data_IF_819817452163
#
_entry.id   IF_819817452163
#
_cell.length_a   1.000
_cell.length_b   1.000
_cell.length_c   1.000
_cell.angle_alpha   90.00
_cell.angle_beta   90.00
_cell.angle_gamma   90.00
#
_symmetry.space_group_name_H-M   'P 1'
#
loop_
_entity.id
_entity.type
_entity.pdbx_description
1 polymer ?
#
# COMPACT_ATOMS: atom_id res chain seq x y z
N UNK A 1 -4.19 2.05 -8.00
CA UNK A 1 -5.30 1.79 -7.68
C UNK A 1 -5.79 0.73 -7.07
N UNK A 2 -5.78 -0.28 -7.99
CA UNK A 2 -6.01 -2.19 -7.81
C UNK A 2 -4.99 -1.88 -6.14
N UNK A 3 -3.49 -2.51 -6.48
CA UNK A 3 -2.80 -2.70 -5.85
C UNK A 3 -2.96 -1.57 -4.17
N UNK A 4 -3.27 -0.52 -4.01
CA UNK A 4 -3.61 0.17 -3.36
C UNK A 4 -4.61 -0.79 -2.10
N UNK A 5 -6.23 -0.71 -3.04
CA UNK A 5 -6.94 -1.67 -2.74
C UNK A 5 -6.57 -3.00 -1.96
N UNK A 6 -5.74 -3.64 -2.40
CA UNK A 6 -5.27 -5.27 -2.10
C UNK A 6 -4.61 -4.81 -0.71
N UNK A 7 -3.83 -3.90 -0.97
CA UNK A 7 -2.64 -3.75 0.60
C UNK A 7 -3.59 -3.29 1.40
N UNK A 8 -4.76 -2.42 1.65
CA UNK A 8 -5.46 -2.01 2.25
C UNK A 8 -6.74 -2.95 3.10
N UNK A 9 -7.10 -3.87 2.13
CA UNK A 9 -7.97 -5.07 2.28
C UNK A 9 -7.11 -6.10 3.08
N UNK A 10 -5.85 -6.75 2.22
CA UNK A 10 -4.97 -7.89 2.98
C UNK A 10 -3.95 -7.09 4.31
N UNK A 11 -3.88 -6.16 4.12
CA UNK A 11 -3.21 -5.48 5.09
C UNK A 11 -4.06 -5.03 6.76
N UNK A 12 -5.75 -4.64 5.96
CA UNK A 12 -6.35 -4.99 7.40
C UNK A 12 -6.36 -6.30 8.04
N UNK A 13 -6.71 -7.38 6.40
CA UNK A 13 -7.42 -8.07 7.56
C UNK A 13 -5.90 -8.57 8.52
N UNK A 14 -4.50 -8.96 7.87
CA UNK A 14 -3.97 -9.71 8.48
C UNK A 14 -3.06 -8.77 9.66
N UNK A 15 -3.39 -7.29 9.62
CA UNK A 15 -3.57 -6.69 11.12
C UNK A 15 -4.69 -6.58 12.21
N UNK A 16 -5.60 -6.93 12.00
CA UNK A 16 -6.66 -7.34 12.76
C UNK A 16 -6.13 -8.71 13.29
N UNK A 17 -5.75 -10.23 12.46
CA UNK A 17 -5.44 -11.60 13.11
C UNK A 17 -4.34 -11.21 13.87
N UNK A 18 -3.49 -10.39 13.66
CA UNK A 18 -2.21 -10.08 14.83
C UNK A 18 -2.52 -9.55 15.43
N UNK A 19 -3.24 -8.82 15.91
CA UNK A 19 -4.03 -7.75 17.35
C UNK A 19 -4.50 -8.67 17.83
N UNK A 20 -5.65 -9.02 16.99
CA UNK A 20 -6.89 -9.65 17.81
C UNK A 20 -6.41 -11.25 18.95
N UNK A 21 -5.96 -12.30 17.69
CA UNK A 21 -5.72 -13.88 18.27
C UNK A 21 -4.24 -13.74 18.83
N UNK A 22 -3.93 -14.44 19.94
CA UNK A 22 -2.91 -14.99 20.38
C UNK A 22 -3.08 -16.46 19.95
N UNK A 23 -1.94 -16.54 19.17
CA UNK A 23 -1.40 -18.12 18.15
C UNK A 23 0.01 -17.88 18.67
N UNK A 24 0.33 -19.52 18.91
CA UNK A 24 1.75 -19.78 18.85
C UNK A 24 2.47 -18.90 17.48
N UNK A 25 3.56 -18.52 17.75
CA UNK A 25 4.28 -17.57 16.75
C UNK A 25 3.59 -16.36 15.79
N UNK A 26 2.75 -15.60 16.89
CA UNK A 26 2.05 -14.41 16.52
C UNK A 26 3.24 -12.96 16.62
N UNK A 27 3.59 -12.98 17.80
CA UNK A 27 5.11 -12.29 17.91
C UNK A 27 5.91 -12.47 16.85
N UNK A 28 6.42 -13.76 16.23
CA UNK A 28 7.47 -13.82 15.29
C UNK A 28 7.20 -13.60 13.63
N UNK A 29 5.85 -13.54 13.39
CA UNK A 29 5.00 -13.17 12.45
C UNK A 29 5.16 -11.80 12.19
N UNK A 30 4.41 -11.12 12.98
CA UNK A 30 4.67 -9.48 13.23
C UNK A 30 5.97 -8.99 13.20
N UNK A 31 6.91 -9.45 13.67
CA UNK A 31 8.47 -9.35 13.50
C UNK A 31 8.82 -9.71 11.86
N UNK A 32 8.63 -10.80 11.50
CA UNK A 32 8.81 -11.31 10.20
C UNK A 32 8.51 -9.89 9.26
N UNK A 33 7.17 -9.23 9.34
CA UNK A 33 6.29 -8.77 8.67
C UNK A 33 7.14 -6.94 8.65
N UNK A 34 7.19 -7.03 10.20
CA UNK A 34 8.13 -5.40 10.20
C UNK A 34 9.35 -5.44 9.65
N UNK A 35 10.16 -6.83 9.78
CA UNK A 35 11.75 -6.54 8.97
C UNK A 35 11.62 -6.31 7.57
N UNK A 36 10.29 -7.20 7.04
CA UNK A 36 10.03 -6.81 5.36
C UNK A 36 9.78 -5.48 5.13
N UNK A 37 9.66 -4.21 6.66
CA UNK A 37 9.99 -2.33 5.55
C UNK A 37 11.14 -2.49 5.53
N UNK A 38 12.39 -3.13 6.14
CA UNK A 38 13.85 -2.45 6.05
C UNK A 38 14.09 -2.86 4.77
N UNK A 39 13.53 -4.78 3.85
CA UNK A 39 14.50 -4.89 2.91
C UNK A 39 14.14 -4.07 1.68
N UNK A 40 15.06 -3.66 0.64
CA UNK A 40 14.49 -2.64 0.00
C UNK A 40 13.84 -3.67 -1.25
N UNK A 41 12.61 -3.96 -1.73
CA UNK A 41 12.46 -4.80 -3.01
C UNK A 41 13.05 -4.86 -4.10
N UNK A 42 14.09 -3.29 -4.64
CA UNK A 42 14.60 -3.54 -5.73
C UNK A 42 15.71 -4.36 -5.71
N UNK A 43 16.00 -4.77 -4.30
CA UNK A 43 17.13 -6.07 -4.07
C UNK A 43 17.37 -6.86 -5.12
N UNK A 44 16.09 -7.45 -4.98
CA UNK A 44 15.02 -8.56 -5.64
C UNK A 44 14.78 -8.22 -7.10
N UNK A 45 15.67 -7.68 -7.41
CA UNK A 45 14.74 -6.95 -9.02
C UNK A 45 15.01 -8.22 -10.00
N UNK A 46 16.26 -8.55 -10.03
CA UNK A 46 16.44 -9.88 -10.85
C UNK A 46 15.64 -11.15 -10.85
N UNK A 47 15.27 -11.74 -9.31
CA UNK A 47 14.50 -12.57 -9.20
C UNK A 47 13.03 -12.30 -9.31
N UNK A 48 12.55 -10.93 -9.12
CA UNK A 48 11.31 -10.62 -9.61
C UNK A 48 11.16 -11.00 -11.06
N UNK A 49 11.65 -10.16 -11.68
CA UNK A 49 11.77 -10.91 -13.12
C UNK A 49 11.99 -11.90 -13.45
N UNK A 50 13.26 -12.35 -13.07
CA UNK A 50 13.20 -14.18 -14.04
C UNK A 50 11.48 -15.02 -13.09
N UNK A 51 10.91 -14.62 -11.77
CA UNK A 51 9.28 -15.30 -11.47
C UNK A 51 8.46 -14.59 -12.40
N UNK A 52 8.54 -13.22 -13.12
CA UNK A 52 7.50 -12.87 -13.73
C UNK A 52 7.62 -13.70 -14.87
N UNK A 53 8.90 -13.72 -15.53
CA UNK A 53 9.21 -14.12 -16.85
C UNK A 53 8.30 -15.40 -16.92
N UNK A 54 8.81 -16.70 -15.75
CA UNK A 54 8.27 -17.89 -15.38
C UNK A 54 6.91 -18.09 -15.35
N UNK A 55 6.54 -17.50 -15.21
CA UNK A 55 4.52 -17.11 -15.06
C UNK A 55 4.26 -16.50 -16.11
N UNK A 56 4.86 -15.76 -16.96
CA UNK A 56 4.39 -15.24 -18.08
C UNK A 56 3.41 -13.90 -17.90
N UNK A 57 3.71 -13.29 -17.03
CA UNK A 57 3.35 -12.04 -16.34
C UNK A 57 4.17 -10.44 -16.83
N UNK A 58 5.24 -10.89 -17.44
CA UNK A 58 5.93 -9.40 -18.17
C UNK A 58 5.49 -8.85 -19.21
N UNK A 59 5.29 -7.74 -19.08
CA UNK A 59 4.21 -6.85 -20.18
C UNK A 59 2.91 -6.62 -19.58
N UNK A 60 2.46 -7.21 -18.23
CA UNK A 60 1.53 -7.03 -17.62
C UNK A 60 0.94 -5.98 -16.84
N UNK A 61 0.19 -5.08 -16.79
CA UNK A 61 -0.75 -4.57 -14.98
C UNK A 61 -0.29 -5.56 -14.13
N UNK A 62 -0.62 -6.37 -13.83
CA UNK A 62 -0.96 -7.36 -12.88
C UNK A 62 0.62 -7.84 -12.54
N UNK A 63 1.60 -7.83 -12.93
CA UNK A 63 3.52 -7.94 -12.47
C UNK A 63 3.39 -6.97 -11.77
N UNK A 64 2.73 -5.32 -12.03
CA UNK A 64 2.61 -4.28 -11.42
C UNK A 64 2.26 -4.69 -9.83
N UNK A 65 0.64 -5.05 -9.87
CA UNK A 65 -0.03 -5.11 -9.16
C UNK A 65 0.24 -5.90 -7.92
N UNK A 66 0.86 -6.92 -8.84
CA UNK A 66 1.82 -7.97 -7.46
C UNK A 66 2.87 -7.55 -6.78
N UNK A 67 3.81 -6.78 -7.41
CA UNK A 67 4.92 -6.40 -6.70
C UNK A 67 4.66 -5.27 -5.77
N UNK A 68 4.03 -4.29 -6.53
CA UNK A 68 3.70 -3.21 -5.43
C UNK A 68 2.71 -3.37 -4.44
N UNK A 69 1.85 -4.23 -4.22
CA UNK A 69 1.06 -5.18 -3.06
C UNK A 69 2.12 -5.92 -2.18
N UNK A 70 2.87 -6.72 -2.72
CA UNK A 70 3.82 -6.99 -1.71
C UNK A 70 4.41 -6.18 -0.75
N UNK A 71 5.24 -5.58 -2.08
CA UNK A 71 6.03 -3.98 -1.27
C UNK A 71 5.08 -3.31 -0.07
N UNK A 72 3.61 -2.99 -0.18
CA UNK A 72 3.05 -2.45 0.54
C UNK A 72 2.61 -2.99 1.59
N UNK A 73 2.31 -4.29 1.81
CA UNK A 73 1.80 -5.19 3.12
C UNK A 73 2.53 -4.67 4.23
N UNK A 74 3.92 -5.25 4.16
CA UNK A 74 4.61 -4.72 5.18
C UNK A 74 4.25 -3.43 6.11
N UNK A 75 4.16 -2.58 5.45
CA UNK A 75 4.22 -1.40 6.52
C UNK A 75 2.74 -1.19 6.67
N UNK A 76 1.79 -1.43 6.05
CA UNK A 76 -0.01 -1.61 5.73
C UNK A 76 -0.16 -2.53 7.47
N UNK A 77 0.23 -3.63 7.24
CA UNK A 77 0.09 -4.01 8.72
C UNK A 77 0.56 -3.87 10.02
N UNK A 78 2.13 -3.40 9.71
CA UNK A 78 2.46 -2.48 10.53
C UNK A 78 1.71 -1.33 11.41
N UNK A 79 1.39 -0.41 10.77
CA UNK A 79 1.03 0.69 11.19
C UNK A 79 -1.09 0.11 11.79
N UNK A 80 -1.74 -0.39 10.95
CA UNK A 80 -2.68 -1.35 11.24
C UNK A 80 -2.99 -1.96 12.35
N UNK A 81 -1.63 -2.87 12.57
CA UNK A 81 -1.73 -3.14 14.08
C UNK A 81 -2.22 -2.70 14.88
N UNK A 82 -0.66 -1.99 14.76
CA UNK A 82 -0.78 -0.80 16.52
C UNK A 82 -2.11 -0.08 16.56
N UNK A 83 -2.46 0.60 15.34
CA UNK A 83 -4.14 1.40 15.96
C UNK A 83 -4.43 0.13 16.23
N UNK A 84 -5.17 -0.69 15.38
CA UNK A 84 -6.03 -2.03 16.17
C UNK A 84 -6.04 -2.50 18.04
N UNK A 85 -4.91 -2.47 18.07
CA UNK A 85 -4.35 -3.17 19.68
C UNK A 85 -5.09 -1.29 20.30
N UNK A 86 -5.43 -0.06 19.61
CA UNK A 86 -6.00 0.24 20.89
C UNK A 86 -7.32 0.08 20.76
N UNK A 87 -7.56 -0.70 20.08
CA UNK A 87 -9.69 -0.68 20.32
C UNK A 87 -10.21 -2.07 21.30
N UNK A 88 -10.64 -1.38 22.59
CA UNK A 88 -10.85 -1.95 23.19
C UNK A 88 -11.70 -3.19 23.08
N UNK A 89 -11.24 -4.21 24.04
CA UNK A 89 -11.80 -5.79 24.03
C UNK A 89 -13.25 -5.66 23.97
N UNK A 90 -13.44 -4.80 25.20
CA UNK A 90 -15.11 -5.08 25.41
C UNK A 90 -15.83 -4.57 24.11
N UNK A 91 -15.52 -3.39 23.39
CA UNK A 91 -16.03 -3.11 21.73
C UNK A 91 -16.88 -4.52 21.37
N UNK A 92 -15.54 -5.33 20.72
CA UNK A 92 -15.08 -6.86 20.37
C UNK A 92 -16.20 -7.65 20.81
N UNK A 93 -15.99 -7.73 22.12
CA UNK A 93 -16.61 -8.91 23.11
C UNK A 93 -18.17 -8.63 23.18
N UNK A 94 -18.67 -7.44 23.15
CA UNK A 94 -20.20 -7.31 22.94
C UNK A 94 -20.76 -7.47 21.78
N UNK A 95 -19.79 -7.09 20.51
CA UNK A 95 -20.60 -7.52 19.24
C UNK A 95 -20.18 -9.45 19.32
N UNK A 96 -19.63 -9.84 20.14
CA UNK A 96 -19.17 -11.21 20.11
C UNK A 96 -20.53 -11.66 20.98
N UNK A 97 -21.21 -11.23 22.14
CA UNK A 97 -22.24 -11.46 22.79
C UNK A 97 -23.57 -11.43 21.81
N UNK A 98 -23.42 -10.51 21.27
CA UNK A 98 -24.76 -9.82 20.33
C UNK A 98 -24.90 -10.90 18.98
N UNK A 99 -23.66 -11.84 18.75
CA UNK A 99 -23.88 -12.99 17.83
C UNK A 99 -23.26 -12.83 16.15
N UNK A 100 -22.30 -11.44 16.51
CA UNK A 100 -22.15 -11.01 15.87
C UNK A 100 -20.20 -12.33 15.40
N UNK A 101 -20.54 -12.33 13.86
CA UNK A 101 -18.98 -13.43 13.21
C UNK A 101 -18.09 -12.18 13.15
N UNK A 102 -16.64 -12.74 13.18
CA UNK A 102 -15.21 -12.11 13.25
C UNK A 102 -15.67 -11.17 12.30
N UNK A 103 -15.88 -11.68 11.03
CA UNK A 103 -15.68 -10.88 9.90
C UNK A 103 -16.58 -9.48 10.33
N UNK A 104 -17.70 -10.05 10.59
CA UNK A 104 -18.90 -8.73 10.46
C UNK A 104 -18.28 -7.54 12.51
N UNK A 105 -17.40 -8.42 13.37
CA UNK A 105 -16.88 -7.23 13.76
C UNK A 105 -15.81 -6.75 13.17
N UNK A 106 -15.03 -7.52 12.37
CA UNK A 106 -13.84 -6.36 11.68
C UNK A 106 -14.69 -5.36 11.00
N UNK A 107 -15.36 -5.89 9.63
CA UNK A 107 -15.91 -5.38 9.14
C UNK A 107 -16.87 -3.44 9.57
N UNK A 108 -17.69 -3.87 11.11
CA UNK A 108 -18.48 -3.31 11.17
C UNK A 108 -18.22 -2.09 11.98
N UNK A 109 -17.45 -2.80 13.12
CA UNK A 109 -17.06 -2.54 14.70
C UNK A 109 -15.38 -1.78 14.52
N UNK A 110 -14.46 -2.40 14.31
CA UNK A 110 -12.90 -2.25 14.10
C UNK A 110 -12.70 -1.39 12.59
N UNK A 111 -12.92 -1.79 11.37
CA UNK A 111 -12.67 -1.14 10.54
C UNK A 111 -13.37 0.10 10.22
N UNK A 112 -14.24 0.97 10.92
CA UNK A 112 -14.60 2.16 10.87
C UNK A 112 -14.01 2.90 12.10
N UNK A 113 -13.07 2.47 12.79
CA UNK A 113 -12.24 2.97 13.79
C UNK A 113 -11.06 3.17 13.73
N UNK A 114 -10.43 2.34 13.01
CA UNK A 114 -9.35 2.67 12.03
C UNK A 114 -9.14 3.35 10.94
N UNK A 115 -9.92 3.96 10.25
CA UNK A 115 -10.39 4.79 8.92
C UNK A 115 -9.25 5.77 8.71
N UNK A 116 -8.90 6.59 9.83
CA UNK A 116 -7.45 7.45 10.24
C UNK A 116 -6.13 6.70 9.68
N UNK A 117 -6.09 5.55 10.47
CA UNK A 117 -4.72 4.86 9.88
C UNK A 117 -4.66 3.98 8.57
N UNK A 118 -6.24 3.49 8.25
CA UNK A 118 -6.37 3.20 6.48
C UNK A 118 -5.81 4.85 5.52
N UNK A 119 -6.56 5.81 5.85
CA UNK A 119 -5.84 7.12 5.15
C UNK A 119 -4.07 6.90 5.31
N UNK A 120 -3.61 7.10 6.27
CA UNK A 120 -2.10 6.96 6.60
C UNK A 120 -1.27 6.09 5.66
N UNK A 121 -1.88 4.44 5.67
CA UNK A 121 -1.39 3.56 4.79
C UNK A 121 -1.43 4.09 3.55
N UNK A 122 -2.50 4.44 3.30
CA UNK A 122 -3.02 4.68 1.71
C UNK A 122 -2.14 5.59 0.94
N UNK A 123 -2.26 6.55 1.64
CA UNK A 123 -1.01 7.82 1.22
C UNK A 123 0.35 7.34 1.54
N UNK A 124 0.99 6.55 2.12
CA UNK A 124 2.32 6.48 2.08
C UNK A 124 2.26 5.11 1.10
N UNK A 125 1.68 4.50 0.55
CA UNK A 125 1.46 3.58 -0.37
C UNK A 125 0.96 3.82 -1.84
N UNK A 126 0.37 4.90 -1.79
CA UNK A 126 0.16 5.16 -2.92
C UNK A 126 1.11 6.03 -3.95
N UNK A 127 1.54 7.06 -2.94
CA UNK A 127 2.65 7.77 -3.65
C UNK A 127 3.75 7.25 -4.15
N UNK A 128 4.05 6.32 -3.52
CA UNK A 128 5.61 5.60 -4.44
C UNK A 128 5.08 4.78 -5.31
N UNK A 129 4.16 4.01 -4.98
CA UNK A 129 3.40 3.38 -6.52
C UNK A 129 3.57 4.27 -7.70
N UNK A 130 2.44 5.44 -7.48
CA UNK A 130 2.33 6.56 -8.68
C UNK A 130 3.58 6.56 -9.26
N UNK A 131 4.77 7.10 -8.31
CA UNK A 131 6.10 7.87 -9.05
C UNK A 131 6.89 7.14 -9.27
N UNK A 132 6.93 5.88 -9.30
CA UNK A 132 7.85 4.36 -9.34
C UNK A 132 7.71 4.44 -10.95
N UNK A 133 9.21 4.67 -11.29
CA UNK A 133 9.90 4.46 -12.59
C UNK A 133 10.52 2.92 -13.06
N UNK A 134 11.31 2.07 -11.68
CA UNK A 134 12.19 1.23 -11.66
C UNK A 134 10.91 0.01 -12.23
N UNK A 135 9.86 -0.42 -11.71
CA UNK A 135 9.20 -1.59 -12.52
C UNK A 135 8.84 -1.38 -13.33
N UNK A 136 7.63 -0.64 -13.76
CA UNK A 136 7.17 -0.50 -14.83
C UNK A 136 8.10 -0.43 -16.21
N UNK A 137 9.32 -0.09 -16.01
CA UNK A 137 10.29 -0.22 -16.73
C UNK A 137 11.14 -1.42 -16.92
N UNK A 138 11.02 -2.03 -16.16
CA UNK A 138 11.55 -3.78 -16.38
C UNK A 138 10.50 -4.35 -16.39
N UNK A 139 8.98 -4.21 -15.61
CA UNK A 139 8.28 -5.28 -15.78
C UNK A 139 7.23 -5.17 -17.16
N UNK A 140 7.10 -4.11 -17.05
CA UNK A 140 5.71 -3.53 -18.02
C UNK A 140 6.05 -2.76 -18.93
N UNK A 141 7.31 -2.41 -20.11
CA UNK A 141 7.72 -1.24 -20.60
C UNK A 141 6.98 -1.06 -21.99
N UNK A 142 5.55 -2.29 -22.10
CA UNK A 142 5.07 -1.88 -23.30
C UNK A 142 3.93 -1.11 -23.58
N UNK A 143 3.93 -0.70 -24.78
CA UNK A 143 2.77 0.96 -24.98
C UNK A 143 1.67 0.73 -24.12
N UNK A 144 0.71 -0.55 -24.13
CA UNK A 144 -0.28 -0.25 -23.79
C UNK A 144 -0.35 -0.94 -21.80
N UNK A 145 0.85 -1.07 -21.57
CA UNK A 145 0.91 -0.73 -19.77
C UNK A 145 1.87 0.04 -19.57
N UNK A 146 2.56 0.99 -19.94
CA UNK A 146 3.50 1.88 -19.66
C UNK A 146 2.75 3.07 -18.64
N UNK A 147 3.30 3.00 -17.08
CA UNK A 147 2.29 4.08 -16.34
C UNK A 147 3.46 5.30 -17.06
N UNK A 148 2.51 6.41 -16.34
CA UNK A 148 2.51 8.16 -16.87
C UNK A 148 3.99 8.34 -16.49
N UNK A 149 4.38 7.82 -15.56
CA UNK A 149 5.99 8.17 -15.07
C UNK A 149 6.64 7.84 -15.96
N UNK A 150 6.10 6.35 -16.39
CA UNK A 150 7.20 5.59 -17.51
C UNK A 150 7.05 6.04 -18.94
N UNK A 151 5.98 6.62 -18.79
CA UNK A 151 5.87 7.28 -20.62
C UNK A 151 6.08 8.60 -21.05
N UNK A 152 6.12 9.44 -20.13
CA UNK A 152 6.78 10.50 -19.45
C UNK A 152 8.46 10.56 -20.20
N UNK A 153 9.13 9.49 -19.95
CA UNK A 153 10.10 9.72 -20.49
C UNK A 153 10.13 9.56 -22.05
N UNK A 154 9.28 9.25 -22.56
CA UNK A 154 9.32 9.12 -24.09
C UNK A 154 10.16 10.40 -24.59
N UNK A 155 9.89 11.32 -24.23
CA UNK A 155 9.91 12.93 -24.37
C UNK A 155 11.40 13.43 -23.84
N UNK A 156 12.06 12.18 -23.20
CA UNK A 156 13.82 12.42 -22.89
C UNK A 156 14.36 12.09 -24.29
N UNK A 157 14.88 12.78 -24.89
CA UNK A 157 15.92 12.11 -26.23
C UNK A 157 17.56 12.22 -25.90
N UNK A 158 18.37 11.31 -26.40
CA UNK A 158 19.56 11.73 -26.28
C UNK A 158 20.23 12.73 -26.13
N UNK A 159 19.85 13.41 -27.59
CA UNK A 159 20.59 14.84 -28.08
C UNK A 159 19.43 15.72 -27.73
N UNK A 160 17.88 15.86 -27.79
CA UNK A 160 17.14 16.79 -27.41
C UNK A 160 15.99 16.15 -26.67
N UNK A 161 15.81 17.19 -25.56
CA UNK A 161 14.80 16.58 -25.02
C UNK A 161 13.24 17.75 -25.03
N UNK A 162 12.28 17.40 -25.14
CA UNK A 162 11.20 18.45 -25.42
C UNK A 162 10.34 18.42 -23.61
N UNK A 163 11.12 19.43 -22.83
CA UNK A 163 10.80 19.32 -21.73
C UNK A 163 9.47 20.47 -21.50
N UNK A 164 8.62 21.13 -22.71
CA UNK A 164 7.50 21.24 -22.42
C UNK A 164 6.37 20.10 -22.34
N UNK A 165 6.81 18.90 -23.12
CA UNK A 165 5.75 17.69 -23.07
C UNK A 165 6.37 16.95 -21.89
N UNK A 166 7.76 16.97 -21.20
CA UNK A 166 8.24 16.67 -19.85
C UNK A 166 7.20 17.23 -18.48
N UNK A 167 7.13 18.42 -18.67
CA UNK A 167 6.38 19.32 -17.76
C UNK A 167 4.91 19.37 -18.03
N UNK A 168 4.31 19.25 -18.80
CA UNK A 168 2.86 18.96 -18.87
C UNK A 168 2.27 17.12 -18.76
N UNK A 169 3.43 16.44 -18.62
CA UNK A 169 2.93 14.99 -18.17
C UNK A 169 3.22 14.78 -16.61
N UNK A 170 4.07 15.49 -16.51
CA UNK A 170 4.63 15.79 -14.93
C UNK A 170 3.38 16.37 -14.03
N UNK A 171 2.94 17.41 -14.23
CA UNK A 171 1.91 18.38 -14.23
C UNK A 171 0.50 17.94 -14.23
N UNK A 172 -0.13 17.07 -14.73
CA UNK A 172 -1.16 15.88 -15.24
C UNK A 172 -0.81 14.83 -13.88
N UNK A 173 0.31 14.17 -14.26
CA UNK A 173 1.08 13.22 -12.63
C UNK A 173 0.90 13.61 -11.61
N UNK A 174 0.74 14.62 -11.61
CA UNK A 174 0.83 14.72 -9.54
C UNK A 174 -0.85 15.05 -9.62
N UNK A 175 -1.75 15.47 -10.49
CA UNK A 175 -3.04 15.88 -10.07
C UNK A 175 -3.82 14.36 -8.87
N UNK A 176 -3.65 13.06 -9.34
CA UNK A 176 -4.25 12.43 -8.23
C UNK A 176 -3.24 11.98 -6.91
N UNK A 177 -2.81 12.50 -6.66
CA UNK A 177 -1.85 12.91 -5.60
C UNK A 177 -2.14 13.90 -4.43
N UNK A 178 -2.56 14.92 -5.67
CA UNK A 178 -3.22 16.19 -5.00
C UNK A 178 -5.06 15.71 -4.83
N UNK A 179 -5.85 15.32 -4.92
CA UNK A 179 -6.86 14.84 -5.03
C UNK A 179 -6.68 13.86 -3.54
N UNK A 180 -5.90 13.07 -3.49
CA UNK A 180 -5.73 12.06 -2.63
C UNK A 180 -5.44 12.84 -1.51
N UNK A 181 -4.40 13.90 -1.20
CA UNK A 181 -4.14 14.97 -0.18
C UNK A 181 -5.29 15.68 0.44
N UNK A 182 -5.97 16.41 -0.60
CA UNK A 182 -7.18 16.91 -0.19
C UNK A 182 -7.98 16.43 0.47
N UNK A 183 -8.41 14.87 0.21
CA UNK A 183 -9.26 14.18 0.75
C UNK A 183 -8.82 13.44 2.01
N UNK A 184 -7.39 13.68 2.22
CA UNK A 184 -7.30 12.71 3.41
C UNK A 184 -6.24 13.80 4.18
N UNK A 185 -5.87 14.67 3.68
CA UNK A 185 -5.21 15.44 4.63
C UNK A 185 -5.62 16.06 6.42
N UNK A 186 -6.64 15.81 6.52
CA UNK A 186 -7.70 15.86 7.80
C UNK A 186 -7.04 14.73 8.97
N UNK A 187 -7.28 13.48 7.87
CA UNK A 187 -7.12 12.32 9.03
C UNK A 187 -5.65 12.00 8.97
N UNK A 188 -4.65 12.34 8.08
CA UNK A 188 -3.53 12.17 8.04
C UNK A 188 -2.98 13.25 9.50
N UNK A 189 -3.43 14.39 9.73
CA UNK A 189 -3.19 15.49 10.58
C UNK A 189 -3.38 14.89 12.00
N UNK A 190 -4.86 14.28 12.05
CA UNK A 190 -5.44 13.72 13.24
C UNK A 190 -4.76 12.57 13.79
N UNK A 191 -3.46 11.58 12.23
CA UNK A 191 -3.39 10.55 12.71
C UNK A 191 -1.87 10.68 13.40
N UNK A 192 -1.15 11.83 13.37
CA UNK A 192 -0.18 11.87 13.73
C UNK A 192 -0.17 12.70 14.59
N UNK A 193 -1.19 13.58 15.37
CA UNK A 193 -1.33 14.10 16.83
C UNK A 193 -1.69 13.19 17.72
N UNK A 194 -2.77 11.84 17.14
CA UNK A 194 -3.32 10.75 18.54
C UNK A 194 -1.78 10.57 18.87
N UNK A 195 -0.79 10.04 18.08
CA UNK A 195 0.54 8.72 18.77
C UNK A 195 1.21 9.84 19.75
N UNK A 196 1.43 11.63 19.45
CA UNK A 196 1.69 12.58 20.42
C UNK A 196 1.37 13.16 21.60
N UNK A 197 0.26 12.63 22.20
CA UNK A 197 -0.50 12.34 23.11
C UNK A 197 -0.67 11.49 24.40
N UNK A 198 0.78 10.26 23.75
CA UNK A 198 0.61 8.99 25.21
C UNK A 198 2.47 9.95 25.60
#
# INVERSE_FOLDING_TARGET
>A
VVSLALVLLFGAMAAFALSEYRFRGNSLMGLYLALGIMIPIRLGTVAILQLMVATGLVNTLTALILVYTAQGLPLAVFILSEFMRGISDDLKNAGRIDGLSEYRIFARLVLPLVRPAMATVAVFTMIPIWNDLWFPLILAPAEQTKTITLGSQVFIGQFVTNWNAVLAALSLAILPVLVLYLIFSRQLIRGITAGAVK
#
